data_IF_420253011747
#
_entry.id   IF_420253011747
#
_cell.length_a   1.000
_cell.length_b   1.000
_cell.length_c   1.000
_cell.angle_alpha   90.00
_cell.angle_beta   90.00
_cell.angle_gamma   90.00
#
_symmetry.space_group_name_H-M   'P 1'
#
loop_
_entity.id
_entity.type
_entity.pdbx_description
1 polymer ?
#
# COMPACT_ATOMS: atom_id res chain seq x y z
N UNK A 1 -11.64 14.23 20.89
CA UNK A 1 -11.97 13.87 19.93
C UNK A 1 -11.34 14.85 19.10
N UNK A 2 -10.79 14.54 17.97
CA UNK A 2 -10.35 15.65 17.21
C UNK A 2 -11.24 15.55 15.85
N UNK A 3 -11.90 15.95 15.58
CA UNK A 3 -12.81 16.17 14.55
C UNK A 3 -12.04 16.18 13.14
N UNK A 4 -12.82 15.30 12.30
CA UNK A 4 -11.76 15.39 10.84
C UNK A 4 -11.36 16.31 10.13
N UNK A 5 -10.17 16.50 10.04
CA UNK A 5 -9.31 17.62 9.37
C UNK A 5 -8.95 17.41 7.81
N UNK A 6 -9.34 18.55 7.08
CA UNK A 6 -8.58 18.41 5.40
C UNK A 6 -7.24 18.67 5.67
N UNK A 7 -6.31 18.13 5.20
CA UNK A 7 -5.27 18.46 5.24
C UNK A 7 -4.89 18.53 3.88
N UNK A 8 -3.99 19.62 3.50
CA UNK A 8 -3.02 19.44 1.84
C UNK A 8 -2.57 18.66 1.51
N UNK A 9 -3.32 17.54 0.29
CA UNK A 9 -2.19 16.89 -0.13
C UNK A 9 -0.60 17.00 -0.26
N UNK A 10 0.26 16.35 0.93
CA UNK A 10 1.37 16.58 1.00
C UNK A 10 2.51 15.37 0.02
N UNK A 11 1.80 14.00 0.43
CA UNK A 11 1.53 12.76 -0.05
C UNK A 11 1.71 12.05 -1.71
N UNK A 12 0.82 12.73 -2.13
CA UNK A 12 0.72 12.41 -3.72
C UNK A 12 1.75 13.73 -4.51
N UNK A 13 1.81 14.56 -3.85
CA UNK A 13 3.07 15.63 -4.06
C UNK A 13 4.55 15.25 -3.95
N UNK A 14 4.70 14.21 -3.27
CA UNK A 14 5.82 13.66 -3.01
C UNK A 14 5.94 12.85 -4.11
N UNK A 15 5.21 11.80 -3.97
CA UNK A 15 5.31 10.77 -4.69
C UNK A 15 5.41 11.01 -6.35
N UNK A 16 5.10 11.86 -6.98
CA UNK A 16 4.93 12.86 -8.54
C UNK A 16 6.11 13.17 -8.08
N UNK A 17 7.06 14.04 -7.36
CA UNK A 17 8.64 14.45 -7.37
C UNK A 17 9.70 13.15 -7.72
N UNK A 18 9.27 12.19 -6.73
CA UNK A 18 10.09 10.90 -7.32
C UNK A 18 10.03 10.30 -8.33
N UNK A 19 8.29 10.03 -8.50
CA UNK A 19 8.36 9.40 -9.60
C UNK A 19 7.34 10.59 -11.06
N UNK A 20 8.53 10.57 -11.81
CA UNK A 20 8.53 11.99 -13.10
C UNK A 20 7.02 11.64 -14.31
N UNK A 21 7.31 10.06 -14.16
CA UNK A 21 5.76 9.21 -15.03
C UNK A 21 4.80 9.23 -14.81
N UNK A 22 4.37 9.94 -13.26
CA UNK A 22 3.06 9.74 -12.78
C UNK A 22 2.78 11.10 -12.34
N UNK A 23 3.54 12.68 -12.99
CA UNK A 23 3.64 14.02 -12.71
C UNK A 23 2.14 13.97 -13.75
N UNK A 24 1.35 14.87 -13.28
CA UNK A 24 -0.02 15.16 -13.55
C UNK A 24 -1.10 13.98 -13.41
N UNK A 25 -0.62 12.81 -13.35
CA UNK A 25 -1.91 11.86 -13.05
C UNK A 25 -2.29 11.50 -12.31
N UNK A 26 -2.03 12.43 -10.98
CA UNK A 26 -2.73 11.93 -9.60
C UNK A 26 -3.09 13.26 -8.47
N UNK A 27 -3.94 12.82 -8.49
CA UNK A 27 -5.03 13.45 -6.68
C UNK A 27 -5.14 12.69 -5.77
N UNK A 28 -5.26 14.03 -5.19
CA UNK A 28 -5.67 13.19 -3.44
C UNK A 28 -6.36 13.72 -2.17
N UNK A 29 -6.84 13.50 -1.81
CA UNK A 29 -7.85 14.28 -0.68
C UNK A 29 -7.97 13.62 0.46
N UNK A 30 -6.97 13.90 1.28
CA UNK A 30 -6.47 13.25 2.55
C UNK A 30 -7.35 13.81 3.94
N UNK A 31 -7.96 12.57 4.39
CA UNK A 31 -9.02 12.65 5.74
C UNK A 31 -8.61 12.16 6.74
N UNK A 32 -8.33 12.73 7.91
CA UNK A 32 -8.17 12.61 9.32
C UNK A 32 -9.06 11.62 9.82
N UNK A 33 -8.87 10.46 10.30
CA UNK A 33 -9.76 9.99 11.27
C UNK A 33 -9.16 9.78 12.50
N UNK A 34 -10.06 9.61 13.93
CA UNK A 34 -9.62 9.83 15.09
C UNK A 34 -9.10 7.87 15.24
N UNK A 35 -8.17 7.34 14.51
CA UNK A 35 -7.79 6.55 15.07
C UNK A 35 -5.93 6.76 15.61
N UNK A 36 -6.04 5.97 16.42
CA UNK A 36 -4.55 5.92 17.29
C UNK A 36 -3.26 5.97 15.94
N UNK A 37 -3.60 5.01 15.33
CA UNK A 37 -2.25 4.47 14.47
C UNK A 37 -2.87 3.96 12.97
N UNK A 38 -2.23 4.07 12.22
CA UNK A 38 -2.30 3.29 10.72
C UNK A 38 -3.07 4.64 9.89
N UNK A 39 -3.02 4.28 8.84
CA UNK A 39 -3.41 5.03 7.22
C UNK A 39 -4.16 3.89 6.61
N UNK A 40 -4.79 4.42 5.56
CA UNK A 40 -5.32 3.46 4.43
C UNK A 40 -5.36 4.55 3.26
N UNK A 41 -4.48 4.46 2.41
CA UNK A 41 -5.11 4.75 0.96
C UNK A 41 -6.26 4.29 -0.10
N UNK A 42 -6.70 4.84 -0.35
CA UNK A 42 -7.71 4.22 -1.75
C UNK A 42 -7.21 4.48 -2.95
N UNK A 43 -6.79 3.37 -3.65
CA UNK A 43 -5.88 4.27 -5.12
C UNK A 43 -7.45 3.37 -6.32
N UNK A 44 -7.53 4.89 -6.86
CA UNK A 44 -8.54 4.12 -8.26
C UNK A 44 -7.22 4.34 -9.43
N UNK A 45 -7.52 3.35 -10.00
CA UNK A 45 -6.78 2.95 -11.15
C UNK A 45 -7.64 2.29 -12.28
N UNK A 46 -6.89 3.29 -13.63
CA UNK A 46 -7.10 2.52 -14.82
C UNK A 46 -5.72 1.29 -15.06
N UNK A 47 -6.26 0.19 -15.77
CA UNK A 47 -5.48 -0.74 -16.02
C UNK A 47 -5.11 -1.09 -17.50
N UNK A 48 -3.88 -1.42 -17.94
CA UNK A 48 -3.67 -1.13 -19.23
C UNK A 48 -4.75 -2.24 -20.10
N UNK A 49 -5.52 -3.54 -19.16
CA UNK A 49 -6.24 -4.75 -19.31
C UNK A 49 -7.10 -4.55 -18.85
N UNK A 50 -8.58 -5.43 -19.39
CA UNK A 50 -9.62 -5.72 -18.05
C UNK A 50 -8.66 -7.13 -17.25
N UNK A 51 -9.62 -6.85 -16.10
CA UNK A 51 -9.87 -8.03 -15.22
C UNK A 51 -10.68 -8.04 -14.49
N UNK A 52 -10.77 -9.09 -13.54
CA UNK A 52 -11.56 -9.34 -12.61
C UNK A 52 -11.22 -9.54 -10.81
N UNK A 53 -12.15 -9.40 -10.05
CA UNK A 53 -11.49 -9.35 -8.84
C UNK A 53 -11.13 -10.15 -8.58
N UNK A 54 -10.97 -11.52 -8.39
CA UNK A 54 -10.47 -12.65 -8.00
C UNK A 54 -8.65 -12.68 -9.13
N UNK A 55 -8.69 -12.56 -10.05
CA UNK A 55 -7.54 -12.16 -10.79
C UNK A 55 -6.38 -11.25 -10.45
N UNK A 56 -7.16 -10.09 -10.17
CA UNK A 56 -6.51 -8.84 -9.46
C UNK A 56 -5.94 -9.60 -7.93
N UNK A 57 -6.46 -10.00 -7.27
CA UNK A 57 -6.50 -10.81 -5.72
C UNK A 57 -5.74 -11.64 -6.13
N UNK A 58 -5.46 -12.31 -6.48
CA UNK A 58 -4.34 -13.62 -6.63
C UNK A 58 -2.85 -12.92 -7.37
N UNK A 59 -3.22 -12.05 -8.36
CA UNK A 59 -1.97 -11.69 -8.77
C UNK A 59 -0.97 -10.85 -7.28
N UNK A 60 -2.17 -9.96 -6.83
CA UNK A 60 -1.55 -9.12 -5.17
C UNK A 60 -1.02 -10.08 -4.57
N UNK A 61 -1.80 -11.03 -4.10
CA UNK A 61 -1.08 -12.37 -3.60
C UNK A 61 0.24 -13.00 -3.35
N UNK A 62 0.18 -13.15 -4.82
CA UNK A 62 1.26 -13.40 -5.13
C UNK A 62 2.54 -12.75 -5.49
N UNK A 63 2.58 -11.51 -5.30
CA UNK A 63 3.39 -10.75 -5.45
C UNK A 63 3.89 -10.00 -3.82
N UNK A 64 2.51 -10.47 -3.00
CA UNK A 64 3.07 -10.29 -1.93
C UNK A 64 3.95 -11.73 -0.94
N UNK A 65 4.14 -12.67 -1.52
CA UNK A 65 4.50 -13.98 -0.97
C UNK A 65 5.67 -14.54 -1.72
N UNK A 66 5.65 -14.16 -3.15
CA UNK A 66 6.70 -14.73 -4.14
C UNK A 66 7.87 -13.48 -5.14
N UNK A 67 7.29 -12.24 -5.00
CA UNK A 67 8.20 -11.57 -6.02
C UNK A 67 8.99 -10.38 -5.40
N UNK A 68 9.72 -10.03 -5.65
CA UNK A 68 10.88 -8.61 -4.62
C UNK A 68 10.60 -7.96 -3.71
N UNK A 69 9.12 -7.85 -3.72
CA UNK A 69 8.25 -6.82 -3.59
C UNK A 69 7.52 -7.16 -1.87
N UNK A 70 7.88 -8.46 -1.59
CA UNK A 70 7.47 -9.31 -0.62
C UNK A 70 7.95 -8.61 1.17
N UNK A 71 8.68 -7.29 1.01
CA UNK A 71 9.39 -7.11 2.17
C UNK A 71 8.28 -5.23 2.14
N UNK A 72 7.43 -5.27 1.08
CA UNK A 72 6.83 -4.30 1.15
C UNK A 72 5.32 -4.33 0.46
N UNK A 73 4.87 -4.86 -0.03
CA UNK A 73 4.25 -5.42 0.42
C UNK A 73 3.54 -6.89 0.57
N UNK A 74 2.03 -6.36 1.28
CA UNK A 74 1.78 -7.62 2.13
C UNK A 74 -0.11 -7.88 1.61
N UNK A 75 -0.83 -8.93 2.19
CA UNK A 75 -1.97 -9.01 1.79
C UNK A 75 -3.14 -9.54 2.74
N UNK A 76 -3.90 -8.96 2.97
CA UNK A 76 -4.90 -9.43 4.06
C UNK A 76 -6.39 -10.18 3.19
N UNK A 77 -7.17 -10.68 3.54
CA UNK A 77 -7.91 -11.44 2.82
C UNK A 77 -9.11 -11.69 3.99
N UNK A 78 -9.04 -11.10 5.05
CA UNK A 78 -9.76 -11.23 6.33
C UNK A 78 -11.04 -9.83 6.33
N UNK A 79 -12.32 -10.33 6.33
CA UNK A 79 -13.25 -9.76 6.33
C UNK A 79 -13.37 -8.48 7.95
N UNK A 80 -12.60 -9.00 8.76
CA UNK A 80 -12.79 -8.41 10.46
C UNK A 80 -11.62 -7.42 10.22
N UNK A 81 -10.72 -7.10 9.30
CA UNK A 81 -9.62 -6.41 9.27
C UNK A 81 -10.00 -4.70 9.54
N UNK A 82 -9.54 -4.38 10.25
CA UNK A 82 -9.43 -3.03 10.69
C UNK A 82 -7.74 -2.45 11.17
N UNK A 83 -8.32 -0.98 11.29
CA UNK A 83 -6.72 0.02 11.27
C UNK A 83 -5.75 -0.81 12.62
N UNK A 84 -6.51 -1.42 13.55
CA UNK A 84 -5.33 -1.88 14.92
C UNK A 84 -4.90 -3.23 14.29
N UNK A 85 -4.98 -3.76 13.41
CA UNK A 85 -4.70 -5.17 12.82
C UNK A 85 -2.96 -5.00 12.30
N UNK A 86 -3.24 -3.50 11.90
CA UNK A 86 -2.01 -3.05 11.40
C UNK A 86 -0.75 -2.59 11.86
N UNK A 87 -0.85 -1.98 13.00
CA UNK A 87 -0.19 -1.42 13.78
C UNK A 87 1.13 -2.62 14.14
N UNK A 88 2.45 -1.42 14.05
CA UNK A 88 4.00 -2.22 13.75
C UNK A 88 3.57 -3.55 12.31
N UNK A 89 3.14 -3.39 11.54
CA UNK A 89 3.08 -3.80 10.22
C UNK A 89 4.76 -2.90 9.74
N UNK A 90 5.56 -3.97 8.71
CA UNK A 90 6.40 -4.00 8.32
C UNK A 90 6.91 -3.23 6.84
N UNK A 91 5.36 -3.62 6.07
CA UNK A 91 5.23 -3.77 4.65
C UNK A 91 5.03 -2.13 4.65
N UNK A 92 4.93 -1.67 3.68
CA UNK A 92 4.61 -0.16 3.09
C UNK A 92 3.66 -0.05 2.66
N UNK A 93 2.78 -1.39 2.24
CA UNK A 93 1.07 -1.69 1.94
C UNK A 93 0.68 -2.66 2.12
N UNK A 94 -0.37 -2.65 2.53
CA UNK A 94 -1.17 -4.42 2.84
C UNK A 94 -2.66 -4.59 2.57
N UNK A 95 -2.56 -4.90 1.34
CA UNK A 95 -3.69 -4.64 0.33
C UNK A 95 -4.67 -5.44 1.42
N UNK A 96 -5.85 -5.02 1.18
CA UNK A 96 -7.35 -5.15 1.63
C UNK A 96 -7.99 -5.78 0.79
N UNK A 97 -7.68 -7.23 0.23
CA UNK A 97 -8.62 -8.06 -0.50
C UNK A 97 -10.07 -8.30 -1.14
N UNK A 98 -10.97 -8.19 0.15
CA UNK A 98 -12.54 -8.21 1.02
C UNK A 98 -12.91 -6.54 0.30
N UNK A 99 -11.96 -5.58 0.02
CA UNK A 99 -12.36 -4.35 -0.19
C UNK A 99 -12.30 -3.85 -1.77
N UNK A 100 -11.36 -5.15 -2.28
CA UNK A 100 -11.23 -4.77 -4.41
C UNK A 100 -11.98 -4.64 -4.53
N UNK A 101 -12.42 -3.33 -5.57
CA UNK A 101 -13.37 -3.28 -6.45
C UNK A 101 -12.77 -3.33 -7.61
N UNK A 102 -13.54 -3.84 -9.27
CA UNK A 102 -13.20 -4.38 -10.35
C UNK A 102 -14.47 -3.67 -11.79
N UNK A 103 -14.40 -3.31 -12.42
CA UNK A 103 -15.49 -2.68 -13.48
C UNK A 103 -14.61 -2.86 -14.69
N UNK A 104 -14.11 -3.89 -15.72
CA UNK A 104 -13.38 -4.10 -16.59
C UNK A 104 -12.16 -3.80 -16.31
N UNK A 105 -11.48 -2.68 -16.85
CA UNK A 105 -9.88 -2.02 -16.63
C UNK A 105 -10.10 -0.82 -15.42
N UNK A 106 -11.11 -0.35 -14.63
CA UNK A 106 -10.94 0.04 -13.10
C UNK A 106 -10.73 -0.89 -11.89
N UNK A 107 -10.35 -0.33 -11.37
CA UNK A 107 -9.88 -0.93 -10.27
C UNK A 107 -10.35 0.11 -8.97
N UNK A 108 -10.40 -0.22 -8.05
CA UNK A 108 -10.47 0.52 -6.67
C UNK A 108 -9.68 -0.54 -5.18
N UNK A 109 -8.25 -0.17 -4.96
CA UNK A 109 -7.76 -0.74 -3.87
C UNK A 109 -8.11 -0.17 -2.80
N UNK A 110 -8.06 -0.74 -1.40
CA UNK A 110 -7.30 -0.36 -0.13
C UNK A 110 -6.43 -0.91 -0.15
N UNK A 111 -5.86 0.14 0.67
CA UNK A 111 -3.93 -0.10 0.78
C UNK A 111 -3.83 0.37 2.22
N UNK A 112 -3.75 -0.47 3.58
CA UNK A 112 -3.10 -0.19 5.21
C UNK A 112 -1.54 0.10 5.03
N UNK A 113 -1.51 1.16 5.68
CA UNK A 113 -0.22 0.80 6.18
C UNK A 113 0.39 2.32 7.61
N UNK A 114 1.40 1.58 8.00
CA UNK A 114 1.88 1.73 9.30
C UNK A 114 2.51 3.44 8.66
N UNK A 115 1.96 4.46 9.21
CA UNK A 115 2.93 5.63 8.35
C UNK A 115 4.48 5.59 9.13
N UNK A 116 4.01 5.20 10.50
CA UNK A 116 5.29 5.55 10.92
C UNK A 116 6.60 3.97 11.27
N UNK A 117 5.79 3.19 11.29
CA UNK A 117 6.95 1.67 12.24
C UNK A 117 6.76 1.41 10.50
N UNK A 118 6.11 1.27 9.67
CA UNK A 118 5.99 0.90 7.76
C UNK A 118 6.97 1.48 7.28
N UNK A 119 7.35 3.08 7.40
CA UNK A 119 7.93 3.75 7.18
C UNK A 119 9.85 3.49 7.05
N UNK A 120 9.41 3.56 8.28
CA UNK A 120 11.15 3.44 9.60
C UNK A 120 11.81 2.35 8.57
N UNK A 121 11.00 0.95 8.35
CA UNK A 121 11.30 -0.39 8.22
C UNK A 121 11.83 -0.45 6.50
N UNK A 122 10.67 0.66 5.84
CA UNK A 122 11.50 0.77 4.09
C UNK A 122 12.85 1.34 4.43
N UNK A 123 12.85 2.66 4.91
CA UNK A 123 14.23 3.04 5.32
C UNK A 123 15.45 2.17 5.70
N UNK A 124 14.89 1.30 6.80
CA UNK A 124 16.39 0.63 6.89
C UNK A 124 16.76 -0.27 5.78
N UNK A 125 15.33 -1.10 5.55
CA UNK A 125 15.78 -1.93 3.96
C UNK A 125 16.69 -1.09 3.31
N UNK A 126 16.27 0.26 2.66
CA UNK A 126 17.11 0.98 1.75
C UNK A 126 18.49 0.89 2.08
N UNK A 127 18.93 1.29 3.28
CA UNK A 127 19.90 1.29 3.60
C UNK A 127 21.10 0.12 3.61
N UNK A 128 19.98 -1.03 4.02
CA UNK A 128 21.01 -2.52 3.56
C UNK A 128 21.65 -2.77 1.97
N UNK A 129 20.36 -2.44 1.45
CA UNK A 129 20.57 -2.43 0.14
C UNK A 129 21.46 -1.57 -0.24
N UNK A 130 22.24 -0.43 0.32
CA UNK A 130 22.70 0.45 -0.24
C UNK A 130 24.38 0.44 0.14
N UNK A 131 24.03 -0.58 1.70
CA UNK A 131 25.19 -1.12 2.13
C UNK A 131 25.77 -2.55 1.57
N UNK A 132 24.96 -3.33 0.61
CA UNK A 132 24.88 -4.44 0.24
C UNK A 132 24.74 -5.74 0.98
N UNK A 133 24.00 -5.53 2.35
CA UNK A 133 23.32 -6.32 3.01
C UNK A 133 22.64 -6.73 2.49
N UNK A 134 22.37 -7.99 2.45
CA UNK A 134 21.12 -9.01 2.26
C UNK A 134 21.12 -9.82 2.98
N UNK A 135 19.32 -9.64 3.60
CA UNK A 135 18.74 -10.98 4.76
C UNK A 135 17.77 -11.54 3.21
N UNK A 136 17.70 -13.13 3.43
CA UNK A 136 17.03 -13.71 3.14
C UNK A 136 15.25 -13.54 3.37
N UNK A 137 14.85 -13.76 1.99
CA UNK A 137 13.52 -13.21 2.30
C UNK A 137 12.68 -15.10 1.65
N UNK A 138 12.02 -15.39 3.00
CA UNK A 138 10.69 -16.64 1.96
C UNK A 138 9.80 -16.28 1.93
N UNK A 139 8.58 -17.06 1.08
CA UNK A 139 9.49 -18.21 0.71
C UNK A 139 10.19 -17.92 -0.26
N UNK A 140 11.46 -19.21 -0.43
CA UNK A 140 12.30 -18.86 -1.47
C UNK A 140 11.61 -20.33 -2.55
N UNK A 141 10.94 -19.69 -3.52
CA UNK A 141 10.90 -21.26 -4.78
C UNK A 141 12.47 -21.25 -5.04
#
# INVERSE_FOLDING_TARGET
PRNGVFSRDVEATGAAKALTSLQGKRTGNPIRVPTPNVAMAILTLTLGKETTVEELNEYLRWVSLHSPLQRQVDFVSSPDAVSTDFVGSRHASVIDAEATIVSGRHCVLYVWYDNEFGYSCQVLRILQQISGVEYPAYPKD
#
